data_IF_723227031095
#
_entry.id   IF_723227031095
#
_cell.length_a   1.000
_cell.length_b   1.000
_cell.length_c   1.000
_cell.angle_alpha   90.00
_cell.angle_beta   90.00
_cell.angle_gamma   90.00
#
_symmetry.space_group_name_H-M   'P 1'
#
loop_
_entity.id
_entity.type
_entity.pdbx_description
1 polymer ?
#
# COMPACT_ATOMS: atom_id res chain seq x y z
N UNK A 1 1.11 -25.63 -1.21
CA UNK A 1 2.39 -25.65 -1.55
C UNK A 1 3.23 -25.23 0.16
N UNK A 2 4.13 -26.14 -0.14
CA UNK A 2 5.06 -25.97 0.79
C UNK A 2 6.17 -24.81 1.28
N UNK A 3 6.90 -24.28 1.90
CA UNK A 3 7.36 -23.13 2.75
C UNK A 3 8.67 -23.89 1.63
N UNK A 4 9.03 -22.15 1.13
CA UNK A 4 10.22 -22.46 0.36
C UNK A 4 11.42 -22.53 1.21
N UNK A 5 11.82 -23.72 1.10
CA UNK A 5 12.93 -24.15 1.76
C UNK A 5 14.26 -23.84 1.75
N UNK A 6 14.63 -22.93 0.96
CA UNK A 6 15.56 -22.07 0.37
C UNK A 6 16.16 -21.04 1.30
N UNK A 7 14.70 -20.08 2.02
CA UNK A 7 14.31 -18.72 2.83
C UNK A 7 15.14 -19.83 4.19
N UNK A 8 15.99 -19.74 5.05
CA UNK A 8 16.24 -19.68 6.77
C UNK A 8 16.63 -18.77 7.25
N UNK A 9 16.96 -17.47 6.43
CA UNK A 9 17.46 -16.59 7.40
C UNK A 9 17.04 -15.35 6.41
N UNK A 10 16.24 -14.76 7.10
CA UNK A 10 15.47 -12.92 6.37
C UNK A 10 15.81 -12.23 7.75
N UNK A 11 16.39 -11.04 6.78
CA UNK A 11 15.86 -9.51 7.03
C UNK A 11 14.79 -8.97 7.47
N UNK A 12 14.73 -8.62 8.06
CA UNK A 12 13.35 -7.25 8.30
C UNK A 12 14.05 -5.37 8.43
N UNK A 13 13.43 -4.83 7.52
CA UNK A 13 13.82 -3.77 8.20
C UNK A 13 12.21 -3.08 8.80
N UNK A 14 12.83 -2.42 10.11
CA UNK A 14 11.52 -2.05 10.66
C UNK A 14 11.07 -0.48 10.34
N UNK A 15 9.78 -0.31 11.15
CA UNK A 15 9.23 1.38 10.51
C UNK A 15 9.84 2.46 11.45
N UNK A 16 11.40 2.28 11.77
CA UNK A 16 12.39 3.53 11.91
C UNK A 16 11.67 4.18 13.33
N UNK A 17 11.90 5.58 13.47
CA UNK A 17 10.86 6.34 14.66
C UNK A 17 9.96 6.41 14.67
N UNK A 18 8.81 6.40 15.61
CA UNK A 18 7.45 6.69 15.74
C UNK A 18 7.07 8.28 15.63
N UNK A 19 6.59 8.62 14.51
CA UNK A 19 6.22 9.72 13.95
C UNK A 19 4.77 10.15 14.20
N UNK A 20 4.21 11.16 14.81
CA UNK A 20 3.08 11.27 14.71
C UNK A 20 2.22 10.87 13.16
N UNK A 21 1.68 10.44 13.48
CA UNK A 21 0.68 9.81 12.26
C UNK A 21 1.25 9.03 11.44
N UNK A 22 2.40 8.27 12.01
CA UNK A 22 2.70 6.81 11.46
C UNK A 22 3.76 5.75 12.54
N UNK A 23 2.93 5.10 12.76
CA UNK A 23 4.12 4.48 13.98
C UNK A 23 3.67 3.03 14.45
N UNK A 24 2.76 3.36 15.48
CA UNK A 24 2.69 2.28 16.21
C UNK A 24 2.06 0.67 15.65
N UNK A 25 1.57 1.12 14.43
CA UNK A 25 0.51 0.26 13.81
C UNK A 25 2.01 -0.56 12.66
N UNK A 26 3.05 -0.04 12.35
CA UNK A 26 4.45 -0.96 11.64
C UNK A 26 5.32 -1.29 12.48
N UNK A 27 5.07 -0.78 13.63
CA UNK A 27 5.49 -1.54 14.80
C UNK A 27 4.94 -2.86 15.72
N UNK A 28 3.75 -3.02 15.75
CA UNK A 28 2.83 -4.18 15.37
C UNK A 28 3.16 -5.33 13.71
N UNK A 29 2.85 -4.17 12.56
CA UNK A 29 3.11 -5.00 11.34
C UNK A 29 4.40 -6.30 12.06
N UNK A 30 5.36 -5.32 12.03
CA UNK A 30 7.01 -5.85 11.99
C UNK A 30 7.05 -6.79 13.19
N UNK A 31 6.69 -6.50 14.58
CA UNK A 31 6.46 -7.51 15.32
C UNK A 31 5.63 -8.90 15.32
N UNK A 32 4.44 -8.69 14.25
CA UNK A 32 3.98 -9.82 13.60
C UNK A 32 4.71 -10.65 12.80
N UNK A 33 5.22 -9.88 11.91
CA UNK A 33 6.30 -10.60 11.23
C UNK A 33 7.41 -11.31 11.30
N UNK A 34 7.72 -10.77 12.55
CA UNK A 34 9.43 -11.54 13.13
C UNK A 34 8.40 -12.84 13.84
N UNK A 35 7.72 -12.70 14.82
CA UNK A 35 6.82 -14.14 14.96
C UNK A 35 6.55 -14.96 14.17
N UNK A 36 6.12 -14.28 13.17
CA UNK A 36 5.22 -15.40 11.61
C UNK A 36 6.41 -15.98 11.00
N UNK A 37 7.57 -15.87 11.27
CA UNK A 37 8.99 -16.05 10.35
C UNK A 37 9.54 -16.90 11.20
N UNK A 38 9.36 -16.77 12.87
CA UNK A 38 10.33 -17.77 14.04
C UNK A 38 9.09 -19.00 13.78
N UNK A 39 8.03 -18.68 13.83
CA UNK A 39 7.14 -20.12 14.21
C UNK A 39 7.21 -20.83 12.19
N UNK A 40 7.85 -20.50 11.80
CA UNK A 40 8.11 -21.32 10.44
C UNK A 40 9.53 -21.38 10.30
N UNK A 41 9.93 -21.51 11.26
CA UNK A 41 11.43 -22.34 11.84
C UNK A 41 12.76 -21.13 10.77
N UNK A 42 12.37 -20.27 10.60
CA UNK A 42 13.54 -19.24 9.72
C UNK A 42 14.15 -17.83 10.61
N UNK A 43 15.35 -18.31 10.51
CA UNK A 43 15.95 -16.93 11.79
C UNK A 43 15.86 -15.56 11.06
N UNK A 44 15.31 -14.89 11.91
CA UNK A 44 15.29 -13.18 11.73
C UNK A 44 15.91 -12.19 12.52
N UNK A 45 16.42 -11.93 11.53
CA UNK A 45 17.60 -10.91 11.70
C UNK A 45 16.29 -8.76 11.79
N UNK A 46 16.45 -8.40 12.66
CA UNK A 46 15.66 -7.36 12.86
C UNK A 46 16.71 -6.06 12.68
N UNK A 47 16.17 -4.86 11.38
CA UNK A 47 16.86 -3.51 11.67
C UNK A 47 16.29 -2.76 12.27
N UNK A 48 16.13 -1.63 13.17
CA UNK A 48 15.28 -1.03 13.47
C UNK A 48 15.93 0.29 14.11
N UNK A 49 15.44 1.30 13.85
CA UNK A 49 16.27 2.38 14.75
C UNK A 49 15.97 2.93 15.79
N UNK A 50 14.57 2.39 16.27
CA UNK A 50 14.21 2.84 17.29
C UNK A 50 14.07 1.69 18.53
N UNK A 51 14.96 2.46 19.82
CA UNK A 51 14.87 1.01 21.11
C UNK A 51 13.90 0.79 21.48
N UNK A 52 12.94 1.87 21.65
CA UNK A 52 12.01 1.43 22.88
C UNK A 52 10.68 0.76 22.36
N UNK A 53 10.42 0.12 20.67
CA UNK A 53 9.67 -0.04 20.61
C UNK A 53 9.47 -1.89 20.61
N UNK A 54 8.21 -2.56 20.63
CA UNK A 54 8.14 -3.95 20.76
C UNK A 54 9.03 -4.71 20.30
N UNK A 55 9.24 -4.12 18.65
CA UNK A 55 9.59 -4.57 17.51
C UNK A 55 11.13 -5.27 18.05
N UNK A 56 11.92 -4.18 18.97
CA UNK A 56 13.18 -4.55 19.52
C UNK A 56 13.30 -5.03 20.84
N UNK A 57 12.85 -5.54 21.15
CA UNK A 57 12.55 -6.37 22.61
C UNK A 57 13.28 -7.58 22.20
N UNK A 58 13.96 -8.38 22.58
CA UNK A 58 15.46 -9.19 22.51
C UNK A 58 14.80 -10.72 22.34
N UNK A 59 13.12 -10.90 22.39
CA UNK A 59 12.59 -12.39 22.41
C UNK A 59 12.03 -11.84 20.98
N UNK A 60 11.60 -11.15 19.89
CA UNK A 60 11.15 -11.05 19.24
C UNK A 60 11.64 -11.25 18.20
N UNK A 61 13.04 -10.79 17.84
CA UNK A 61 13.71 -11.91 17.01
C UNK A 61 14.89 -12.34 17.14
N UNK A 62 15.85 -12.83 16.40
CA UNK A 62 16.83 -13.93 17.09
C UNK A 62 18.04 -13.03 17.14
N UNK A 63 18.54 -12.04 16.01
CA UNK A 63 19.17 -10.87 15.94
C UNK A 63 18.40 -9.48 15.93
N UNK A 64 18.99 -8.51 16.68
CA UNK A 64 18.18 -7.18 16.87
C UNK A 64 19.45 -6.02 16.69
N UNK A 65 19.46 -5.59 15.79
CA UNK A 65 20.28 -4.36 15.35
C UNK A 65 19.69 -2.90 15.20
N UNK A 66 19.66 -2.18 16.31
CA UNK A 66 19.42 -0.92 16.80
C UNK A 66 20.52 0.23 16.14
N UNK A 67 19.89 0.63 15.16
CA UNK A 67 21.02 1.37 14.28
C UNK A 67 19.89 2.35 13.35
N UNK A 68 20.48 2.85 12.85
CA UNK A 68 19.89 4.13 11.69
C UNK A 68 19.64 3.26 10.66
N UNK A 69 18.24 3.48 10.16
CA UNK A 69 18.07 3.07 8.74
C UNK A 69 18.30 3.76 7.66
N UNK A 70 19.58 2.81 7.20
CA UNK A 70 20.34 3.96 5.68
C UNK A 70 20.46 2.59 5.29
N UNK A 71 20.82 2.74 3.89
CA UNK A 71 21.50 1.93 2.84
C UNK A 71 22.85 1.22 3.15
N UNK A 72 23.74 2.30 3.95
CA UNK A 72 25.11 1.58 4.52
C UNK A 72 24.66 1.08 5.57
N UNK A 73 24.10 1.04 6.30
CA UNK A 73 23.54 -0.01 7.72
C UNK A 73 22.94 -0.94 7.19
N UNK A 74 21.95 -1.43 6.64
CA UNK A 74 21.34 -2.21 6.00
C UNK A 74 22.79 -3.07 4.88
N UNK A 75 23.53 -2.76 4.45
CA UNK A 75 24.65 -3.11 3.17
C UNK A 75 25.46 -3.82 4.09
N UNK A 76 26.09 -3.32 5.46
CA UNK A 76 26.63 -3.68 6.83
C UNK A 76 26.28 -5.04 7.44
N UNK A 77 25.04 -4.82 7.95
CA UNK A 77 23.90 -6.27 8.45
C UNK A 77 24.22 -7.23 7.58
N UNK A 78 23.84 -6.71 6.03
CA UNK A 78 23.58 -7.85 5.10
C UNK A 78 24.83 -8.98 5.15
N UNK A 79 25.89 -7.66 4.82
CA UNK A 79 27.63 -8.75 4.96
C UNK A 79 27.92 -9.36 5.83
N UNK A 80 27.50 -9.17 6.95
CA UNK A 80 27.81 -9.53 8.33
C UNK A 80 26.94 -10.57 8.56
N UNK A 81 25.30 -11.03 8.73
CA UNK A 81 24.88 -11.89 8.56
C UNK A 81 24.68 -12.85 7.04
N UNK A 82 24.72 -12.73 6.28
CA UNK A 82 24.58 -13.10 5.55
C UNK A 82 23.20 -13.77 5.03
N UNK A 83 22.12 -13.19 5.11
CA UNK A 83 20.56 -13.56 5.02
C UNK A 83 20.33 -14.07 3.48
N UNK A 84 19.61 -15.39 3.57
CA UNK A 84 19.44 -15.59 2.14
C UNK A 84 17.71 -14.67 1.72
N UNK A 85 17.28 -13.91 2.36
CA UNK A 85 16.04 -12.43 2.08
C UNK A 85 16.00 -11.52 2.37
N UNK A 86 15.40 -10.37 2.27
CA UNK A 86 15.40 -9.03 3.03
C UNK A 86 13.46 -9.04 2.73
N UNK A 87 12.85 -8.71 4.02
CA UNK A 87 11.48 -8.26 3.91
C UNK A 87 10.98 -7.14 3.97
N UNK A 88 10.84 -6.20 3.15
CA UNK A 88 10.67 -4.82 3.76
C UNK A 88 9.17 -4.28 3.65
N UNK A 89 8.19 -5.31 3.23
CA UNK A 89 6.56 -4.78 3.40
C UNK A 89 5.96 -4.54 4.64
N UNK A 90 6.56 -4.39 5.33
CA UNK A 90 6.25 -4.74 7.16
C UNK A 90 6.59 -3.40 7.79
N UNK A 91 7.64 -2.81 6.99
CA UNK A 91 8.12 -1.68 8.25
C UNK A 91 7.92 -0.23 7.60
N UNK A 92 6.36 0.09 7.04
CA UNK A 92 6.48 0.95 6.03
C UNK A 92 6.81 1.30 5.05
N UNK A 93 6.97 3.04 4.77
CA UNK A 93 7.64 3.33 3.61
C UNK A 93 9.12 3.81 3.37
N UNK A 94 9.49 3.94 4.78
CA UNK A 94 11.40 3.66 4.87
C UNK A 94 11.79 2.49 4.27
N UNK A 95 11.25 1.58 4.96
CA UNK A 95 11.47 0.11 4.79
C UNK A 95 11.72 -0.28 3.31
N UNK A 96 10.58 0.37 2.57
CA UNK A 96 10.36 0.06 1.02
C UNK A 96 11.20 1.00 0.57
N UNK A 97 11.65 2.12 0.38
CA UNK A 97 12.56 2.77 -0.33
C UNK A 97 13.97 2.24 0.22
N UNK A 98 14.54 2.14 1.07
CA UNK A 98 15.59 1.07 1.40
C UNK A 98 15.79 0.11 0.55
N UNK A 99 14.82 -1.22 0.52
CA UNK A 99 14.66 -2.06 -0.22
C UNK A 99 15.24 -1.78 -1.44
N UNK A 100 14.31 -1.02 -2.50
CA UNK A 100 14.25 -0.64 -3.47
C UNK A 100 15.20 0.08 -3.92
N UNK A 101 15.81 0.59 -3.23
CA UNK A 101 17.28 1.35 -3.48
C UNK A 101 18.38 0.16 -3.29
N UNK A 102 18.33 -0.55 -2.39
CA UNK A 102 19.20 -2.01 -2.72
C UNK A 102 19.24 -2.83 -3.77
N UNK A 103 18.03 -3.04 -4.10
CA UNK A 103 17.69 -3.48 -5.64
C UNK A 103 18.53 -3.11 -6.59
N UNK A 104 18.12 -1.72 -7.13
CA UNK A 104 17.99 -1.09 -8.14
C UNK A 104 19.77 -0.71 -7.79
N UNK A 105 20.72 -0.71 -6.70
CA UNK A 105 21.77 -0.67 -6.91
C UNK A 105 22.43 -2.01 -7.50
N UNK A 106 22.11 -3.30 -7.26
CA UNK A 106 22.38 -4.29 -8.02
C UNK A 106 22.69 -5.44 -6.34
N UNK A 107 23.08 -4.50 -5.40
CA UNK A 107 23.75 -5.27 -4.36
C UNK A 107 22.84 -6.55 -3.87
N UNK A 108 22.06 -6.25 -3.40
CA UNK A 108 21.01 -7.74 -3.31
C UNK A 108 21.00 -9.12 -4.32
N UNK A 109 21.26 -8.41 -5.38
CA UNK A 109 21.52 -10.01 -6.79
C UNK A 109 23.26 -10.05 -6.30
N UNK A 110 24.45 -9.11 -5.94
CA UNK A 110 25.53 -9.32 -6.04
C UNK A 110 25.72 -10.53 -4.81
N UNK A 111 25.32 -10.34 -3.73
CA UNK A 111 25.44 -11.21 -2.13
C UNK A 111 24.32 -11.99 -2.07
N UNK A 112 23.17 -12.53 -3.11
CA UNK A 112 22.58 -13.42 -3.44
C UNK A 112 21.67 -13.64 -2.53
N UNK A 113 21.00 -12.27 -1.92
CA UNK A 113 19.66 -12.09 -1.09
C UNK A 113 18.28 -11.45 -2.29
N UNK A 114 17.41 -12.37 -1.74
CA UNK A 114 16.03 -11.97 -2.41
C UNK A 114 15.26 -11.56 -2.02
N UNK A 115 14.67 -10.06 -2.55
CA UNK A 115 13.73 -9.31 -1.91
C UNK A 115 12.26 -10.24 -1.98
N UNK A 116 11.55 -10.58 -0.88
CA UNK A 116 10.53 -11.33 -0.53
C UNK A 116 9.57 -10.34 -0.63
N UNK A 117 8.36 -11.04 -1.00
CA UNK A 117 6.81 -10.32 -0.69
C UNK A 117 6.93 -9.15 -2.16
N UNK A 118 6.28 -7.83 -2.08
CA UNK A 118 6.26 -7.17 -2.79
C UNK A 118 7.72 -6.90 -3.91
N UNK A 119 7.53 -6.71 -5.19
CA UNK A 119 9.04 -7.33 -5.81
C UNK A 119 8.98 -5.44 -5.90
N UNK A 120 10.39 -5.05 -6.74
CA UNK A 120 10.62 -3.62 -6.61
C UNK A 120 10.36 -3.27 -7.74
N UNK A 121 9.47 -3.70 -8.84
CA UNK A 121 9.23 -2.73 -9.72
C UNK A 121 7.31 -2.61 -9.64
N UNK A 122 7.17 -3.82 -8.78
CA UNK A 122 5.46 -3.48 -8.50
C UNK A 122 5.56 -2.22 -7.42
N UNK A 123 6.55 -2.20 -6.15
CA UNK A 123 6.60 -0.60 -5.54
C UNK A 123 6.79 0.06 -6.28
N UNK A 124 7.73 0.53 -7.41
CA UNK A 124 7.84 1.22 -8.44
C UNK A 124 6.59 1.71 -8.92
N UNK A 125 5.77 0.78 -10.06
CA UNK A 125 4.77 0.94 -10.30
C UNK A 125 3.61 1.72 -9.52
N UNK A 126 3.54 1.45 -8.55
CA UNK A 126 2.30 1.70 -6.79
C UNK A 126 3.17 3.49 -7.09
N UNK A 127 4.18 3.73 -6.54
CA UNK A 127 4.52 4.91 -6.43
C UNK A 127 4.82 6.10 -7.27
N UNK A 128 5.08 5.43 -8.73
CA UNK A 128 5.59 6.51 -9.55
C UNK A 128 4.02 7.00 -10.14
N UNK A 129 3.82 7.95 -10.51
CA UNK A 129 3.00 8.91 -10.95
C UNK A 129 2.01 8.36 -12.12
N UNK A 130 3.21 8.53 -13.24
CA UNK A 130 3.16 8.25 -14.27
C UNK A 130 2.90 6.75 -14.66
N UNK A 131 3.84 5.93 -13.96
CA UNK A 131 3.04 4.23 -14.07
C UNK A 131 2.11 3.47 -13.33
N UNK A 132 1.65 4.29 -12.43
CA UNK A 132 0.40 4.44 -11.79
C UNK A 132 -0.54 4.41 -13.01
N UNK A 133 -0.80 5.76 -13.44
CA UNK A 133 -2.09 5.92 -13.97
C UNK A 133 -1.83 4.81 -15.42
N UNK A 134 -0.50 4.82 -16.04
CA UNK A 134 -0.35 3.78 -17.40
C UNK A 134 -1.48 2.37 -16.59
N UNK A 135 -1.24 2.16 -15.39
CA UNK A 135 -1.32 0.81 -14.80
C UNK A 135 -3.10 0.74 -14.90
N UNK A 136 -3.59 1.94 -13.97
CA UNK A 136 -4.78 1.99 -14.35
C UNK A 136 -5.54 2.14 -15.09
N UNK A 137 -5.07 2.67 -16.13
CA UNK A 137 -5.60 2.61 -17.66
C UNK A 137 -5.97 1.79 -18.27
N UNK A 138 -4.52 0.62 -18.33
CA UNK A 138 -4.90 -0.80 -18.84
C UNK A 138 -5.99 -1.58 -17.98
N UNK A 139 -6.33 -1.29 -16.75
CA UNK A 139 -7.43 -1.81 -16.41
C UNK A 139 -8.71 -1.38 -16.18
N UNK A 140 -8.91 0.10 -17.17
CA UNK A 140 -9.97 0.93 -17.46
C UNK A 140 -10.98 1.27 -15.90
N UNK A 141 -9.08 1.37 -14.95
CA UNK A 141 -9.62 2.30 -13.53
C UNK A 141 -9.29 3.62 -13.20
N UNK A 142 -10.41 4.55 -12.92
CA UNK A 142 -10.32 5.62 -12.92
C UNK A 142 -9.48 6.02 -11.43
N UNK A 143 -8.23 7.18 -12.52
CA UNK A 143 -8.25 8.50 -11.63
C UNK A 143 -8.16 9.61 -11.92
N UNK A 144 -7.73 10.53 -10.88
CA UNK A 144 -7.86 12.00 -11.15
C UNK A 144 -7.64 12.56 -12.22
N UNK A 145 -8.23 13.18 -13.27
CA UNK A 145 -8.07 14.03 -14.34
C UNK A 145 -6.66 14.80 -13.74
N UNK A 146 -5.86 14.81 -14.12
CA UNK A 146 -4.43 15.71 -14.15
C UNK A 146 -3.95 15.87 -15.51
N UNK A 147 -2.77 16.65 -15.23
CA UNK A 147 -1.79 17.14 -16.06
C UNK A 147 -1.11 17.90 -15.60
N UNK A 148 0.36 17.91 -15.97
CA UNK A 148 1.49 18.79 -15.53
C UNK A 148 1.80 20.05 -16.46
N UNK A 149 1.96 21.59 -15.82
CA UNK A 149 1.50 22.53 -16.51
C UNK A 149 3.02 22.91 -16.10
N UNK A 150 3.77 23.78 -17.47
CA UNK A 150 5.14 24.93 -16.84
C UNK A 150 5.16 26.19 -16.42
N UNK A 151 3.79 26.17 -17.37
CA UNK A 151 3.12 28.14 -17.41
C UNK A 151 2.02 28.16 -17.49
N UNK A 152 1.54 29.53 -16.94
CA UNK A 152 0.19 29.65 -16.24
C UNK A 152 -0.54 29.20 -17.28
N UNK A 153 -0.82 29.80 -18.55
CA UNK A 153 -1.60 29.95 -19.76
C UNK A 153 -1.71 27.86 -20.11
N UNK A 154 -1.12 27.22 -20.00
CA UNK A 154 -0.65 25.77 -19.88
C UNK A 154 -1.71 25.31 -18.62
N UNK A 155 -1.84 25.88 -17.51
CA UNK A 155 -2.54 26.16 -16.04
C UNK A 155 -4.15 25.97 -16.86
N UNK A 156 -4.19 27.19 -17.29
CA UNK A 156 -5.80 27.10 -17.65
C UNK A 156 -6.14 26.85 -18.99
N UNK A 157 -5.62 26.03 -19.64
CA UNK A 157 -6.27 25.48 -20.92
C UNK A 157 -6.63 23.91 -20.28
N UNK A 158 -5.45 23.15 -19.32
CA UNK A 158 -5.78 22.29 -18.51
C UNK A 158 -7.59 21.97 -17.88
N UNK A 159 -7.43 23.63 -16.68
CA UNK A 159 -8.57 23.43 -16.02
C UNK A 159 -9.90 23.69 -16.94
N UNK A 160 -9.58 24.77 -17.99
CA UNK A 160 -11.07 24.53 -19.15
C UNK A 160 -11.31 23.08 -19.73
N UNK A 161 -10.46 22.44 -19.82
CA UNK A 161 -10.74 20.69 -20.00
C UNK A 161 -11.40 20.28 -19.01
N UNK A 162 -10.22 20.08 -17.73
CA UNK A 162 -10.81 19.43 -16.75
C UNK A 162 -12.23 19.73 -16.27
N UNK A 163 -12.60 20.84 -15.74
CA UNK A 163 -13.59 21.94 -15.28
C UNK A 163 -13.11 22.29 -13.72
N UNK A 164 -13.58 23.34 -13.42
CA UNK A 164 -13.15 23.92 -12.18
C UNK A 164 -14.20 23.46 -11.00
N UNK A 165 -14.11 22.77 -9.87
CA UNK A 165 -12.09 23.24 -9.22
C UNK A 165 -11.53 22.68 -9.29
N UNK A 166 -10.23 23.07 -9.75
CA UNK A 166 -8.87 21.94 -9.47
C UNK A 166 -8.12 22.10 -8.65
N UNK A 167 -7.26 21.28 -8.08
CA UNK A 167 -6.17 21.49 -7.14
C UNK A 167 -4.99 21.39 -8.22
N UNK A 168 -4.36 22.67 -7.51
CA UNK A 168 -2.69 22.96 -8.40
C UNK A 168 -1.70 22.19 -6.90
N UNK A 169 -0.65 21.49 -7.68
CA UNK A 169 0.24 21.06 -6.81
C UNK A 169 1.79 21.47 -7.44
N UNK A 170 2.47 21.88 -6.78
CA UNK A 170 3.80 22.50 -7.27
C UNK A 170 4.75 21.10 -6.82
N UNK A 171 5.22 20.81 -7.92
CA UNK A 171 6.36 19.86 -7.96
C UNK A 171 7.61 19.85 -7.02
N UNK A 172 7.86 18.97 -6.23
CA UNK A 172 8.83 18.94 -5.45
C UNK A 172 9.06 19.90 -4.06
N UNK A 173 7.78 20.61 -3.58
CA UNK A 173 7.85 21.13 -2.73
C UNK A 173 7.48 20.56 -1.25
N UNK A 174 7.56 20.98 -0.42
CA UNK A 174 7.66 20.43 1.21
C UNK A 174 6.28 20.51 1.60
N UNK A 175 5.60 19.94 2.37
CA UNK A 175 4.09 20.35 3.05
C UNK A 175 2.91 20.97 2.03
N UNK A 176 3.21 20.48 0.79
CA UNK A 176 2.53 21.47 0.04
C UNK A 176 2.11 22.82 -0.36
N UNK A 177 3.67 23.32 -0.02
CA UNK A 177 3.43 24.99 -0.21
C UNK A 177 3.61 25.19 -1.36
N UNK A 178 2.71 26.45 -1.60
CA UNK A 178 2.35 27.14 -2.38
C UNK A 178 1.44 26.18 -3.54
N UNK A 179 0.68 25.64 -3.10
CA UNK A 179 -0.36 24.36 -3.87
C UNK A 179 -1.76 24.96 -3.07
N UNK A 180 -2.76 24.56 -4.06
CA UNK A 180 -4.31 25.24 -3.02
C UNK A 180 -5.50 24.35 -4.66
N UNK A 181 -6.37 24.95 -4.15
CA UNK A 181 -7.99 24.59 -4.84
C UNK A 181 -8.54 25.83 -5.30
N UNK A 182 -8.04 25.83 -6.76
CA UNK A 182 -8.76 27.00 -7.50
C UNK A 182 -10.41 26.48 -7.86
N UNK A 183 -11.14 27.70 -7.54
CA UNK A 183 -12.28 27.48 -8.01
C UNK A 183 -13.01 28.07 -9.23
N UNK A 184 -11.55 29.06 -9.52
CA UNK A 184 -12.04 30.10 -10.80
C UNK A 184 -10.82 30.31 -11.54
N UNK A 185 -11.35 30.87 -12.28
CA UNK A 185 -9.77 31.01 -13.56
C UNK A 185 -9.12 31.99 -13.03
N UNK A 186 -9.08 33.26 -11.94
CA UNK A 186 -8.55 34.14 -11.59
C UNK A 186 -7.78 33.65 -10.17
N UNK A 187 -8.30 32.71 -9.56
CA UNK A 187 -7.36 31.96 -8.58
C UNK A 187 -6.74 31.22 -9.21
N UNK A 188 -6.78 30.24 -10.13
CA UNK A 188 -6.09 29.43 -10.21
C UNK A 188 -4.63 30.52 -11.22
N UNK A 189 -4.78 31.26 -11.58
CA UNK A 189 -3.64 32.28 -12.48
C UNK A 189 -3.14 32.62 -11.20
N UNK A 190 -3.21 33.04 -9.83
CA UNK A 190 -3.03 33.17 -8.58
C UNK A 190 -1.90 32.24 -8.39
N UNK A 191 -2.42 31.17 -8.30
CA UNK A 191 -2.21 29.88 -7.29
C UNK A 191 -0.92 29.60 -8.48
N UNK A 192 -1.55 29.05 -10.03
CA UNK A 192 -0.28 28.45 -10.67
C UNK A 192 1.18 29.17 -10.66
N UNK A 193 0.74 31.07 -10.69
CA UNK A 193 1.92 31.44 -10.84
C UNK A 193 2.56 31.25 -9.59
N UNK A 194 2.13 31.33 -8.41
CA UNK A 194 2.98 31.44 -7.15
C UNK A 194 3.39 29.88 -6.90
N UNK A 195 3.09 28.78 -7.17
CA UNK A 195 3.18 27.15 -7.63
C UNK A 195 4.35 27.00 -8.37
N UNK A 196 4.53 27.71 -9.49
CA UNK A 196 5.30 27.65 -10.22
C UNK A 196 6.66 28.17 -9.89
N UNK A 197 6.69 29.28 -9.15
CA UNK A 197 7.77 29.88 -8.88
C UNK A 197 8.56 29.29 -7.64
N UNK A 198 7.97 28.44 -6.65
CA UNK A 198 8.01 27.89 -5.74
C UNK A 198 8.44 26.51 -6.06
N UNK A 199 7.60 25.92 -7.33
CA UNK A 199 8.57 24.67 -7.57
C UNK A 199 10.15 24.52 -8.05
N UNK A 200 10.71 23.91 -7.47
CA UNK A 200 12.16 23.72 -7.89
C UNK A 200 12.46 23.71 -9.33
N UNK A 201 11.49 22.94 -10.11
CA UNK A 201 11.73 22.71 -11.50
C UNK A 201 10.56 23.19 -12.42
N UNK A 202 9.91 24.05 -12.03
CA UNK A 202 9.32 25.43 -12.50
C UNK A 202 8.01 24.53 -12.98
N UNK A 203 7.01 23.60 -12.56
CA UNK A 203 6.09 22.31 -12.75
C UNK A 203 5.42 22.52 -11.98
N UNK A 204 4.03 22.43 -12.08
CA UNK A 204 3.04 22.15 -11.42
C UNK A 204 2.04 21.17 -11.48
N UNK A 205 1.55 20.56 -10.96
CA UNK A 205 0.00 20.00 -11.43
C UNK A 205 -1.23 20.28 -11.47
N UNK A 206 -2.14 20.10 -12.04
CA UNK A 206 -3.40 20.40 -12.11
C UNK A 206 -3.92 19.36 -12.36
N UNK A 207 -4.73 19.28 -11.68
CA UNK A 207 -5.48 17.99 -10.87
C UNK A 207 -7.13 18.14 -10.46
N UNK A 208 -8.16 17.22 -11.03
CA UNK A 208 -9.79 17.54 -10.45
C UNK A 208 -9.64 17.27 -9.39
N UNK A 209 -10.49 18.70 -9.07
CA UNK A 209 -10.85 18.42 -7.36
C UNK A 209 -11.88 17.93 -6.96
N UNK A 210 -11.39 16.67 -6.20
CA UNK A 210 -12.51 15.05 -5.60
C UNK A 210 -12.57 15.77 -4.04
N UNK A 211 -12.51 17.13 -3.66
CA UNK A 211 -12.42 17.47 -1.97
C UNK A 211 -14.54 17.44 -2.23
N UNK A 212 -14.44 16.62 -0.81
CA UNK A 212 -15.82 16.46 -0.07
C UNK A 212 -16.04 14.99 -0.48
N UNK A 213 -15.86 14.26 -1.86
CA UNK A 213 -16.20 12.74 -1.94
C UNK A 213 -15.72 12.00 -0.61
N UNK A 214 -16.15 10.81 -0.27
CA UNK A 214 -16.21 10.08 0.40
C UNK A 214 -14.83 9.05 0.23
N UNK A 215 -13.93 9.15 1.51
CA UNK A 215 -12.83 8.16 1.40
C UNK A 215 -13.18 6.83 1.69
N UNK A 216 -12.45 6.22 0.85
CA UNK A 216 -12.93 4.28 1.06
C UNK A 216 -11.85 3.58 0.92
N UNK A 217 -11.27 2.48 2.29
CA UNK A 217 -10.34 1.92 2.03
C UNK A 217 -10.48 0.02 1.88
N UNK A 218 -9.62 -0.19 1.16
CA UNK A 218 -10.21 -1.77 1.05
C UNK A 218 -8.21 -2.27 1.45
N UNK A 219 -8.50 -2.97 2.38
CA UNK A 219 -7.52 -4.19 2.63
C UNK A 219 -7.33 -5.10 1.76
N UNK A 220 -6.18 -5.52 1.02
CA UNK A 220 -6.31 -6.82 0.14
C UNK A 220 -5.29 -7.44 0.21
N UNK A 221 -5.20 -8.97 0.17
CA UNK A 221 -4.03 -9.80 0.36
C UNK A 221 -3.99 -10.43 -1.20
N UNK A 222 -2.95 -10.81 -1.60
CA UNK A 222 -2.41 -11.51 -2.66
C UNK A 222 -1.40 -12.63 -2.61
N UNK A 223 -1.51 -13.57 -2.86
CA UNK A 223 -0.40 -14.54 -2.65
C UNK A 223 0.39 -14.47 -4.48
N UNK A 224 1.26 -15.15 -4.17
CA UNK A 224 2.28 -15.45 -5.63
C UNK A 224 1.60 -16.37 -6.95
N UNK A 225 0.61 -16.86 -6.65
CA UNK A 225 -0.21 -17.67 -7.75
C UNK A 225 -1.56 -16.63 -8.16
N UNK A 226 -1.36 -15.71 -7.29
CA UNK A 226 -2.72 -14.87 -7.87
C UNK A 226 -4.33 -14.30 -7.39
N UNK A 227 -4.18 -15.50 -6.63
CA UNK A 227 -5.39 -15.90 -5.82
C UNK A 227 -5.40 -14.42 -4.42
N UNK A 228 -6.45 -13.78 -4.49
CA UNK A 228 -7.02 -12.64 -4.07
C UNK A 228 -8.00 -12.61 -2.85
N UNK A 229 -7.89 -11.99 -2.24
CA UNK A 229 -8.90 -12.29 -0.89
C UNK A 229 -9.43 -9.46 -0.61
N UNK A 230 -10.49 -9.40 -0.52
CA UNK A 230 -10.43 -8.21 0.44
C UNK A 230 -10.74 -8.94 1.63
N UNK A 231 -9.44 -8.19 2.57
CA UNK A 231 -10.21 -8.86 4.07
C UNK A 231 -11.02 -7.61 4.58
N UNK A 232 -11.43 -6.72 4.48
CA UNK A 232 -12.15 -5.31 5.24
C UNK A 232 -12.10 -4.26 4.15
N UNK A 233 -13.72 -3.72 4.13
CA UNK A 233 -13.32 -2.32 3.40
C UNK A 233 -13.66 -1.47 4.84
N UNK A 234 -13.31 -0.39 4.60
CA UNK A 234 -13.11 0.66 5.67
C UNK A 234 -13.54 1.97 4.65
N UNK A 235 -14.01 2.93 5.50
CA UNK A 235 -14.99 4.00 5.46
C UNK A 235 -13.72 5.35 6.66
N UNK A 236 -13.30 6.05 5.57
CA UNK A 236 -13.16 7.52 6.80
C UNK A 236 -14.24 8.66 6.98
N UNK A 237 -14.53 8.92 8.22
CA UNK A 237 -15.51 9.92 8.66
C UNK A 237 -15.04 10.72 7.70
N UNK A 238 -13.91 12.03 8.11
CA UNK A 238 -14.32 12.93 7.13
C UNK A 238 -13.38 12.57 5.42
N UNK A 239 -14.29 13.50 4.61
CA UNK A 239 -13.84 13.43 3.25
C UNK A 239 -12.55 13.46 2.73
N UNK A 240 -12.68 13.00 1.54
CA UNK A 240 -11.21 13.34 0.68
C UNK A 240 -10.68 14.99 1.15
N UNK A 241 -9.26 14.93 1.23
CA UNK A 241 -8.95 16.51 1.57
C UNK A 241 -8.15 16.35 2.90
N UNK A 242 -8.70 15.97 4.01
CA UNK A 242 -8.23 15.22 5.36
C UNK A 242 -7.24 13.87 4.80
N UNK A 243 -6.55 14.45 6.03
CA UNK A 243 -5.28 13.53 5.93
C UNK A 243 -6.19 11.93 6.67
N UNK A 244 -6.18 10.38 5.99
CA UNK A 244 -6.38 9.54 6.38
C UNK A 244 -5.87 9.36 8.62
N UNK A 245 -4.93 10.34 8.78
CA UNK A 245 -4.18 9.85 10.03
C UNK A 245 -5.07 10.52 10.55
N UNK A 246 -5.31 11.70 10.52
CA UNK A 246 -6.31 12.29 11.41
C UNK A 246 -7.67 12.93 11.22
N UNK A 247 -8.44 11.80 10.50
CA UNK A 247 -9.90 11.10 10.79
C UNK A 247 -10.17 9.45 11.44
N UNK A 248 -11.24 9.54 11.46
CA UNK A 248 -11.72 8.64 12.71
C UNK A 248 -12.11 7.36 11.25
N UNK A 249 -11.59 6.07 11.51
CA UNK A 249 -11.93 4.91 10.40
C UNK A 249 -12.99 3.99 10.91
N UNK A 250 -13.58 3.59 10.44
CA UNK A 250 -15.07 2.90 10.68
C UNK A 250 -14.51 1.63 9.68
N UNK A 251 -14.24 0.15 10.34
CA UNK A 251 -14.36 -0.60 9.81
C UNK A 251 -15.53 -1.45 10.04
N UNK A 252 -16.33 -2.59 9.19
CA UNK A 252 -16.88 -2.31 7.91
C UNK A 252 -17.59 -1.09 7.40
N UNK A 253 -17.26 -0.87 6.52
CA UNK A 253 -18.08 0.77 5.54
C UNK A 253 -19.51 0.50 6.05
N UNK A 254 -20.18 1.37 6.64
CA UNK A 254 -21.60 2.04 7.42
C UNK A 254 -22.20 2.84 6.47
N UNK A 255 -22.06 3.63 5.54
CA UNK A 255 -23.15 4.15 4.98
C UNK A 255 -22.93 4.06 3.58
N UNK A 256 -22.13 2.97 2.46
CA UNK A 256 -22.08 2.33 1.49
C UNK A 256 -23.32 1.24 1.29
N UNK A 257 -24.02 1.49 0.43
CA UNK A 257 -24.94 0.21 -0.12
C UNK A 257 -23.76 -0.99 -1.06
N UNK A 258 -24.65 -1.88 -1.06
CA UNK A 258 -24.04 -3.52 -1.46
C UNK A 258 -22.89 -2.91 -2.70
N UNK A 259 -24.25 -2.31 -4.02
CA UNK A 259 -23.46 -2.48 -5.19
C UNK A 259 -22.45 -1.53 -5.22
N UNK A 260 -22.11 -0.76 -4.14
CA UNK A 260 -21.05 0.29 -4.32
C UNK A 260 -19.66 -0.45 -3.45
N UNK A 261 -20.25 -1.43 -2.35
CA UNK A 261 -18.89 -2.03 -2.07
C UNK A 261 -18.72 -3.01 -2.56
N UNK A 262 -19.45 -3.78 -3.79
CA UNK A 262 -19.24 -4.78 -4.80
C UNK A 262 -18.46 -3.77 -5.97
N UNK A 263 -18.73 -2.67 -6.38
CA UNK A 263 -17.83 -2.66 -7.36
C UNK A 263 -16.50 -1.94 -7.04
N UNK A 264 -16.57 -1.22 -5.75
CA UNK A 264 -14.78 -0.74 -5.03
C UNK A 264 -14.20 -2.41 -4.87
N UNK A 265 -14.68 -3.28 -4.46
CA UNK A 265 -14.61 -4.74 -4.21
C UNK A 265 -13.71 -4.80 -5.60
N UNK A 266 -14.34 -4.74 -6.78
CA UNK A 266 -13.70 -5.47 -7.95
C UNK A 266 -12.89 -4.90 -8.33
N UNK A 267 -13.27 -3.42 -7.93
CA UNK A 267 -11.47 -2.36 -8.62
C UNK A 267 -10.50 -3.13 -7.42
N UNK A 268 -10.77 -3.28 -6.52
CA UNK A 268 -9.12 -3.02 -5.44
C UNK A 268 -9.00 -4.78 -6.14
N UNK A 269 -9.76 -5.61 -6.40
CA UNK A 269 -8.99 -6.82 -7.11
C UNK A 269 -8.68 -6.89 -8.17
N UNK A 270 -8.92 -6.21 -8.50
CA UNK A 270 -8.39 -5.81 -10.52
C UNK A 270 -6.94 -4.85 -10.16
N UNK A 271 -7.42 -4.01 -9.28
CA UNK A 271 -5.69 -3.35 -9.30
C UNK A 271 -4.57 -4.12 -8.78
N UNK A 272 -4.81 -4.88 -7.39
CA UNK A 272 -4.02 -5.63 -7.54
C UNK A 272 -3.21 -6.75 -7.74
N UNK A 273 -4.11 -7.09 -8.77
CA UNK A 273 -3.56 -8.18 -9.36
C UNK A 273 -2.59 -7.23 -10.60
N UNK A 274 -3.52 -6.44 -11.56
CA UNK A 274 -2.36 -6.02 -12.23
C UNK A 274 -1.08 -5.21 -11.42
N UNK A 275 -0.71 -4.63 -10.35
CA UNK A 275 -0.01 -4.48 -9.68
C UNK A 275 1.08 -5.88 -9.25
N UNK A 276 0.43 -6.57 -9.32
CA UNK A 276 0.93 -8.35 -8.86
C UNK A 276 1.85 -7.97 -7.85
N UNK A 277 0.94 -7.74 -6.44
CA UNK A 277 1.24 -7.17 -5.18
C UNK A 277 1.36 -8.82 -4.65
N UNK A 278 2.59 -8.82 -3.89
CA UNK A 278 2.70 -10.35 -2.99
C UNK A 278 2.40 -10.14 -1.56
N UNK A 279 1.85 -10.52 -0.75
CA UNK A 279 1.56 -10.01 0.87
C UNK A 279 -0.18 -9.05 0.84
N UNK A 280 0.25 -8.09 1.72
CA UNK A 280 -0.77 -7.25 1.82
C UNK A 280 -0.68 -5.71 1.05
N UNK A 281 -1.98 -5.46 1.13
CA UNK A 281 -2.16 -3.73 0.30
C UNK A 281 -3.59 -3.57 0.46
N UNK A 282 -3.08 -2.23 0.87
CA UNK A 282 -4.22 -0.83 1.33
C UNK A 282 -4.56 -0.57 -0.44
N UNK A 283 -5.78 -0.15 -0.56
CA UNK A 283 -6.24 0.54 -1.97
C UNK A 283 -7.56 1.60 -1.47
N UNK A 284 -6.64 2.73 -2.09
CA UNK A 284 -7.93 4.39 -1.58
C UNK A 284 -8.68 4.27 -2.60
N UNK A 285 -9.79 4.91 -2.55
CA UNK A 285 -11.00 5.29 -3.47
C UNK A 285 -11.39 6.48 -3.09
N UNK A 286 -11.73 7.44 -3.88
CA UNK A 286 -12.83 8.50 -3.40
C UNK A 286 -14.07 8.16 -4.16
N UNK A 287 -14.77 7.94 -3.78
CA UNK A 287 -16.40 7.86 -4.17
C UNK A 287 -17.42 8.82 -4.15
N UNK A 288 -18.56 9.68 -4.92
CA UNK A 288 -18.81 10.83 -4.95
C UNK A 288 -20.21 10.00 -4.08
N UNK A 289 -20.28 11.05 -3.69
CA UNK A 289 -21.35 11.10 -2.64
C UNK A 289 -22.85 10.74 -3.14
N UNK A 290 -23.22 10.66 -4.51
CA UNK A 290 -24.08 11.64 -4.91
C UNK A 290 -24.19 10.94 -6.44
N UNK A 291 -23.66 10.03 -6.78
CA UNK A 291 -23.02 8.91 -7.86
C UNK A 291 -22.17 7.99 -7.79
N UNK A 292 -22.23 7.02 -8.24
CA UNK A 292 -21.54 5.82 -8.34
C UNK A 292 -19.99 5.89 -9.60
N UNK A 293 -20.00 7.36 -9.47
CA UNK A 293 -18.74 8.22 -9.88
C UNK A 293 -17.44 7.87 -8.60
N UNK A 294 -16.08 7.18 -9.30
CA UNK A 294 -15.32 6.82 -7.96
C UNK A 294 -13.69 7.09 -8.93
N UNK A 295 -12.84 7.59 -8.01
CA UNK A 295 -11.33 7.26 -8.44
C UNK A 295 -10.50 6.61 -7.26
N UNK A 296 -9.39 6.56 -7.80
CA UNK A 296 -8.21 5.79 -7.67
C UNK A 296 -7.20 6.81 -6.80
N UNK A 297 -7.37 6.90 -5.46
CA UNK A 297 -6.27 7.37 -5.13
C UNK A 297 -5.07 7.18 -4.88
N UNK A 298 -4.82 6.33 -4.76
CA UNK A 298 -3.59 5.85 -4.15
C UNK A 298 -3.58 3.84 -4.02
N UNK A 299 -2.53 3.60 -3.72
CA UNK A 299 -2.09 1.74 -3.39
C UNK A 299 -1.43 1.98 -2.82
N UNK A 300 -0.61 1.37 -1.97
CA UNK A 300 0.22 1.31 -0.72
C UNK A 300 0.43 -0.42 -1.04
N UNK A 301 1.47 -0.89 -1.18
CA UNK A 301 1.62 -2.41 -1.72
C UNK A 301 2.84 -2.70 -0.83
N UNK A 302 1.57 -2.80 0.04
CA UNK A 302 2.45 -3.53 2.08
C UNK A 302 1.65 -2.48 2.79
N UNK A 303 2.04 -3.36 4.00
CA UNK A 303 1.04 -3.97 4.96
C UNK A 303 0.89 -2.37 5.40
N UNK A 304 -0.16 -1.58 5.64
CA UNK A 304 -0.44 -0.13 6.07
C UNK A 304 -1.09 -0.08 7.32
N UNK A 305 -0.92 1.06 7.78
CA UNK A 305 -1.55 1.53 9.21
C UNK A 305 -3.20 0.88 9.42
N UNK A 306 -4.20 1.30 8.34
CA UNK A 306 -5.37 0.57 8.47
C UNK A 306 -5.18 -1.17 8.49
N UNK A 307 -4.59 -1.81 8.19
CA UNK A 307 -4.23 -3.23 8.33
C UNK A 307 -4.30 -3.88 9.97
N UNK A 308 -3.63 -3.01 10.78
CA UNK A 308 -3.64 -3.49 12.14
C UNK A 308 -5.16 -3.17 12.82
N UNK A 309 -6.12 -2.04 12.53
CA UNK A 309 -7.30 -1.83 12.59
C UNK A 309 -8.42 -2.89 12.10
N UNK A 310 -8.12 -3.21 10.44
CA UNK A 310 -8.98 -4.28 9.92
C UNK A 310 -8.70 -5.57 10.18
N UNK A 311 -7.30 -5.76 10.78
CA UNK A 311 -7.17 -7.50 11.74
C UNK A 311 -7.52 -7.17 13.05
N UNK A 312 -8.19 -6.12 13.51
CA UNK A 312 -8.73 -5.93 14.88
C UNK A 312 -10.33 -6.11 14.59
N UNK A 313 -10.40 -5.38 13.14
CA UNK A 313 -11.99 -5.29 12.98
C UNK A 313 -12.69 -6.90 12.77
N UNK A 314 -11.94 -7.89 12.05
CA UNK A 314 -12.04 -8.46 11.41
C UNK A 314 -11.54 -10.06 11.99
N UNK A 315 -11.16 -10.42 12.96
CA UNK A 315 -9.68 -11.25 13.68
C UNK A 315 -8.88 -11.73 12.44
N UNK A 316 -8.90 -11.32 11.53
CA UNK A 316 -8.12 -11.91 10.01
C UNK A 316 -6.39 -10.96 10.38
N UNK A 317 -5.69 -12.09 10.92
CA UNK A 317 -3.85 -11.40 11.02
C UNK A 317 -3.34 -10.81 9.66
N UNK A 318 -3.57 -9.91 8.89
CA UNK A 318 -3.44 -9.10 7.87
C UNK A 318 -1.33 -8.80 7.76
N UNK A 319 -1.12 -8.71 9.12
CA UNK A 319 0.33 -8.77 8.74
C UNK A 319 1.14 -10.03 9.33
N UNK A 320 0.89 -10.77 9.78
CA UNK A 320 1.31 -12.67 10.01
C UNK A 320 1.22 -13.10 8.58
N UNK A 321 -0.28 -12.86 8.05
CA UNK A 321 -0.89 -13.83 7.04
C UNK A 321 0.50 -13.05 5.62
N UNK A 322 0.56 -12.11 5.20
CA UNK A 322 1.57 -11.05 4.41
C UNK A 322 2.85 -11.87 4.67
N UNK A 323 3.66 -12.05 6.06
CA UNK A 323 4.65 -12.51 6.07
C UNK A 323 4.59 -14.12 5.55
N UNK A 324 3.74 -14.85 5.83
CA UNK A 324 3.72 -16.15 5.44
C UNK A 324 3.18 -16.44 4.38
N UNK A 325 3.14 -15.39 3.02
CA UNK A 325 2.70 -15.25 2.32
C UNK A 325 3.48 -15.21 1.40
N UNK A 326 4.98 -14.36 2.25
CA UNK A 326 5.87 -14.01 1.40
C UNK A 326 7.44 -15.10 1.26
N UNK A 327 7.21 -16.25 2.40
CA UNK A 327 7.77 -17.25 2.40
C UNK A 327 7.22 -18.28 1.16
N UNK A 328 6.23 -17.61 0.25
CA UNK A 328 5.46 -18.73 -0.33
C UNK A 328 4.64 -20.08 0.13
N UNK A 329 4.11 -19.39 1.10
CA UNK A 329 3.14 -20.46 2.27
C UNK A 329 2.06 -19.52 1.30
N UNK A 330 1.03 -20.79 0.95
CA UNK A 330 -0.34 -20.95 1.07
C UNK A 330 -0.99 -20.71 2.02
N UNK A 331 -1.85 -20.11 2.26
CA UNK A 331 -2.71 -19.78 3.63
C UNK A 331 -3.09 -20.68 4.02
N UNK A 332 -3.42 -21.54 4.48
CA UNK A 332 -4.27 -23.13 5.20
C UNK A 332 -5.64 -23.07 5.52
N UNK A 333 -5.84 -21.78 5.56
CA UNK A 333 -7.47 -21.24 5.70
C UNK A 333 -7.98 -19.88 4.62
N UNK A 334 -6.91 -20.33 3.54
CA UNK A 334 -7.78 -19.92 2.20
C UNK A 334 -7.95 -20.44 1.55
N UNK A 335 -9.58 -21.04 1.71
CA UNK A 335 -9.54 -21.94 0.44
C UNK A 335 -9.75 -21.56 -0.79
N UNK A 336 -8.83 -22.15 -1.83
CA UNK A 336 -8.65 -21.51 -3.24
C UNK A 336 -10.02 -21.51 -3.95
N UNK A 337 -10.83 -20.80 -4.25
CA UNK A 337 -11.93 -20.33 -5.21
C UNK A 337 -11.66 -20.44 -6.82
N UNK A 338 -11.67 -21.55 -7.26
CA UNK A 338 -11.54 -21.36 -8.98
C UNK A 338 -12.18 -21.12 -9.26
N UNK A 339 -13.65 -21.06 -9.26
CA UNK A 339 -14.63 -20.32 -9.84
C UNK A 339 -16.05 -19.72 -9.48
N UNK A 340 -16.64 -19.10 -9.54
CA UNK A 340 -18.28 -18.34 -9.50
C UNK A 340 -18.72 -18.52 -10.79
N UNK A 341 -20.06 -19.15 -10.89
CA UNK A 341 -21.10 -18.76 -11.98
C UNK A 341 -22.28 -18.73 -11.41
N UNK A 342 -23.36 -19.08 -12.21
CA UNK A 342 -24.37 -18.78 -12.44
C UNK A 342 -25.32 -20.19 -12.84
N UNK A 343 -25.69 -20.97 -12.69
CA UNK A 343 -26.60 -21.91 -13.86
C UNK A 343 -28.00 -21.84 -13.38
N UNK A 344 -28.93 -21.28 -13.94
CA UNK A 344 -30.26 -20.94 -14.03
C UNK A 344 -30.47 -19.78 -12.59
N UNK A 345 -31.19 -19.94 -12.06
CA UNK A 345 -31.48 -19.35 -10.49
C UNK A 345 -30.64 -19.60 -9.60
N UNK A 346 -29.74 -20.90 -9.78
CA UNK A 346 -28.93 -21.42 -8.65
C UNK A 346 -27.04 -20.86 -8.78
N UNK A 347 -26.73 -20.23 -7.66
CA UNK A 347 -25.11 -19.67 -7.78
C UNK A 347 -24.52 -20.72 -7.34
N UNK A 348 -23.27 -20.98 -7.82
CA UNK A 348 -22.36 -21.83 -7.36
C UNK A 348 -20.74 -21.05 -7.22
N UNK A 349 -20.21 -22.18 -6.22
CA UNK A 349 -19.03 -21.27 -6.07
C UNK A 349 -17.93 -22.64 -5.89
N UNK A 350 -17.04 -22.83 -7.55
CA UNK A 350 -16.21 -24.00 -7.46
C UNK A 350 -15.08 -23.60 -6.52
N UNK A 351 -13.96 -24.47 -5.42
CA UNK A 351 -13.61 -24.22 -4.02
C UNK A 351 -12.58 -25.44 -4.21
N UNK A 352 -11.50 -25.47 -3.37
CA UNK A 352 -10.40 -26.55 -3.18
C UNK A 352 -11.44 -27.09 -2.02
N UNK A 353 -11.50 -28.50 -2.13
CA UNK A 353 -12.21 -29.21 -1.62
C UNK A 353 -10.68 -29.77 -0.02
N UNK A 354 -11.59 -28.99 1.02
CA UNK A 354 -10.58 -29.34 2.38
C UNK A 354 -10.76 -30.86 2.67
N UNK A 355 -10.01 -31.83 3.12
CA UNK A 355 -10.24 -32.77 3.92
C UNK A 355 -10.25 -32.07 5.49
N UNK A 356 -11.20 -32.24 6.30
CA UNK A 356 -11.71 -32.36 7.87
C UNK A 356 -13.10 -32.47 8.36
N UNK A 357 -13.22 -32.25 9.44
CA UNK A 357 -14.20 -32.37 10.26
C UNK A 357 -14.99 -30.90 10.55
N UNK A 358 -16.15 -31.02 10.47
CA UNK A 358 -16.79 -29.69 10.98
C UNK A 358 -16.75 -29.14 12.35
N UNK A 359 -16.31 -27.80 12.64
CA UNK A 359 -16.43 -27.39 13.88
C UNK A 359 -17.73 -27.29 14.06
N UNK A 360 -18.37 -28.65 14.74
CA UNK A 360 -20.00 -27.88 15.28
C UNK A 360 -20.03 -27.10 17.11
#
# INVERSE_FOLDING_TARGET
MSKREDIKRVVIIGSGPIVIGQAAEFDYAGTQACRALKEEGVEVILINSNPATIMTDGEIADKVYIEPLTTDTVKKVILKESPDSILPTLGGQNALNLAVELEESGFLKEHGVEMIGTKADTIRMAEDRELFKEAMARIHQPCAESETARTVEHCLQIAERIGYPVVVRPAYTLGGSGGGIAYSEEQLRAISSMGLHRSRVGQVLIERCISGWKEIEYEVMRDRNGNCITVCNMENFDPVGVHTGDSIVVAPCQTLADKEIQMLRSAALSIITELKVEGGCNVQFALNPDSFEYCVIEVNPRVSRSSALASKATGYPIAKVAAKIALGLNHPNIIQVFDFGQVGDTYFLAMEYVEGIDLL
#
